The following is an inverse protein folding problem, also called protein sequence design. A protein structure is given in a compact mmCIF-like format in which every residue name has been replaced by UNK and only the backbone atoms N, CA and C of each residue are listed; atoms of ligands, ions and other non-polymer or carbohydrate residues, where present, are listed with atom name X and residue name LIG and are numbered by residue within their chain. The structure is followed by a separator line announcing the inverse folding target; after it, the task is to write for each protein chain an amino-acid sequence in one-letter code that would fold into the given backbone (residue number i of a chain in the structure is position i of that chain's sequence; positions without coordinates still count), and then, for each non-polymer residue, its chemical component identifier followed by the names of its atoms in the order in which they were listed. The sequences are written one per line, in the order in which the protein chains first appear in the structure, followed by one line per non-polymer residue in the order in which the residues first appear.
data_IF_047081255628
#
_entry.id   IF_047081255628
#
_cell.length_a   1.000
_cell.length_b   1.000
_cell.length_c   1.000
_cell.angle_alpha   90.00
_cell.angle_beta   90.00
_cell.angle_gamma   90.00
#
_symmetry.space_group_name_H-M   'P 1'
#
loop_
_entity.id
_entity.type
_entity.pdbx_description
1 polymer ?
#
# COMPACT_ATOMS: atom_id res chain seq x y z
N UNK A 1 -26.63 -11.49 6.87
CA UNK A 1 -26.47 -10.70 8.31
C UNK A 1 -25.30 -9.10 7.44
N UNK A 2 -25.38 -8.18 8.39
CA UNK A 2 -24.55 -7.15 8.14
C UNK A 2 -23.32 -7.49 8.05
N UNK A 3 -22.69 -8.17 8.67
CA UNK A 3 -21.60 -8.54 8.80
C UNK A 3 -20.62 -9.35 7.67
N UNK A 4 -21.51 -9.90 6.95
CA UNK A 4 -21.54 -10.70 5.72
C UNK A 4 -21.61 -9.44 4.73
N UNK A 5 -22.20 -8.99 4.58
CA UNK A 5 -22.35 -7.50 3.68
C UNK A 5 -20.96 -6.96 3.55
N UNK A 6 -20.95 -6.35 4.66
CA UNK A 6 -19.34 -5.61 5.01
C UNK A 6 -18.22 -6.07 4.51
N UNK A 7 -18.35 -7.69 4.78
CA UNK A 7 -17.46 -8.19 4.19
C UNK A 7 -16.77 -8.74 3.19
N UNK A 8 -18.07 -8.50 2.09
CA UNK A 8 -18.05 -8.67 0.92
C UNK A 8 -17.96 -7.10 0.06
N UNK A 9 -17.98 -5.87 0.89
CA UNK A 9 -17.71 -4.75 0.31
C UNK A 9 -16.02 -4.67 0.32
N UNK A 10 -15.84 -4.90 1.44
CA UNK A 10 -14.26 -4.81 2.00
C UNK A 10 -13.28 -5.57 0.75
N UNK A 11 -13.74 -6.98 1.26
CA UNK A 11 -12.72 -7.76 0.10
C UNK A 11 -13.37 -8.30 -1.40
N UNK A 12 -14.24 -7.78 -1.95
CA UNK A 12 -15.21 -8.75 -3.16
C UNK A 12 -15.25 -7.46 -4.01
N UNK A 13 -15.35 -6.20 -3.80
CA UNK A 13 -15.46 -5.26 -4.60
C UNK A 13 -14.74 -4.33 -3.95
N UNK A 14 -14.21 -3.38 -5.13
CA UNK A 14 -13.43 -2.07 -5.12
C UNK A 14 -14.03 -1.13 -6.23
N UNK A 15 -15.01 -0.27 -5.41
CA UNK A 15 -16.22 0.46 -6.39
C UNK A 15 -16.40 1.35 -5.57
N UNK A 16 -17.07 2.60 -6.01
CA UNK A 16 -17.42 4.08 -5.39
C UNK A 16 -19.26 3.51 -5.26
N UNK A 17 -19.44 2.74 -5.52
CA UNK A 17 -21.24 2.59 -5.95
C UNK A 17 -21.70 0.96 -5.50
N UNK A 18 -22.53 0.54 -5.87
CA UNK A 18 -23.08 -0.67 -5.43
C UNK A 18 -23.14 -1.70 -6.84
N UNK A 19 -22.92 -1.36 -7.69
CA UNK A 19 -23.14 -2.33 -9.07
C UNK A 19 -22.14 -3.65 -8.47
N UNK A 20 -21.16 -3.64 -8.12
CA UNK A 20 -20.18 -4.75 -7.72
C UNK A 20 -20.87 -5.67 -6.44
N UNK A 21 -21.48 -4.59 -5.87
CA UNK A 21 -22.10 -5.53 -4.41
C UNK A 21 -23.30 -6.34 -5.00
N UNK A 22 -24.01 -5.83 -5.73
CA UNK A 22 -25.09 -6.56 -6.02
C UNK A 22 -25.15 -7.59 -7.11
N UNK A 23 -23.72 -7.25 -7.69
CA UNK A 23 -23.51 -9.17 -8.37
C UNK A 23 -22.69 -10.22 -7.75
N UNK A 24 -22.10 -9.28 -6.75
CA UNK A 24 -21.46 -10.89 -5.48
C UNK A 24 -22.50 -11.24 -4.75
N UNK A 25 -24.05 -10.27 -4.76
CA UNK A 25 -24.92 -10.65 -3.93
C UNK A 25 -25.62 -11.80 -5.06
N UNK A 26 -25.87 -11.56 -5.74
CA UNK A 26 -26.57 -11.94 -7.12
C UNK A 26 -25.76 -13.32 -6.96
N UNK A 27 -24.50 -13.73 -6.86
CA UNK A 27 -23.79 -14.91 -7.07
C UNK A 27 -23.76 -15.46 -6.06
N UNK A 28 -23.92 -15.23 -4.40
CA UNK A 28 -24.54 -15.63 -3.72
C UNK A 28 -25.49 -16.47 -3.61
N UNK A 29 -26.59 -15.70 -4.20
CA UNK A 29 -27.84 -16.24 -4.30
C UNK A 29 -27.79 -17.36 -5.67
N UNK A 30 -27.36 -17.24 -6.58
CA UNK A 30 -27.55 -18.41 -7.39
C UNK A 30 -26.61 -19.55 -7.05
N UNK A 31 -25.53 -19.21 -5.91
CA UNK A 31 -24.90 -20.40 -5.98
C UNK A 31 -25.94 -21.30 -4.34
N UNK A 32 -27.25 -20.38 -3.86
CA UNK A 32 -27.77 -21.01 -2.68
C UNK A 32 -28.58 -21.75 -3.74
N UNK A 33 -29.33 -21.37 -4.88
CA UNK A 33 -30.15 -21.83 -5.67
C UNK A 33 -29.97 -22.97 -6.48
N UNK A 34 -28.23 -23.24 -6.93
CA UNK A 34 -27.61 -24.37 -7.50
C UNK A 34 -27.52 -25.26 -6.48
N UNK A 35 -27.68 -25.33 -5.37
CA UNK A 35 -26.84 -26.10 -3.97
C UNK A 35 -28.38 -26.77 -3.85
N UNK A 36 -29.48 -26.29 -3.75
CA UNK A 36 -30.91 -26.35 -3.04
C UNK A 36 -31.64 -27.40 -4.69
N UNK A 37 -31.31 -27.53 -5.84
CA UNK A 37 -31.37 -28.13 -6.84
C UNK A 37 -30.72 -29.05 -6.87
N UNK A 38 -29.43 -29.17 -6.53
CA UNK A 38 -28.30 -30.29 -6.40
C UNK A 38 -28.84 -31.74 -5.19
N UNK A 39 -29.85 -30.76 -4.37
CA UNK A 39 -29.98 -31.84 -2.92
C UNK A 39 -28.33 -32.03 -2.28
N UNK A 40 -28.25 -30.43 -2.16
CA UNK A 40 -26.82 -30.11 -1.73
C UNK A 40 -26.90 -29.86 -0.36
N UNK A 41 -26.13 -29.74 0.56
CA UNK A 41 -26.42 -29.11 1.83
C UNK A 41 -25.54 -27.48 1.83
N UNK A 42 -26.41 -26.38 2.20
CA UNK A 42 -26.39 -25.39 2.11
C UNK A 42 -26.99 -24.51 3.32
N UNK A 43 -25.79 -23.36 3.96
CA UNK A 43 -26.13 -23.17 4.96
C UNK A 43 -27.17 -21.39 4.44
N UNK A 44 -27.93 -21.56 5.17
CA UNK A 44 -29.19 -20.40 4.52
C UNK A 44 -28.83 -19.03 5.22
N UNK A 45 -28.41 -18.88 6.00
CA UNK A 45 -27.39 -18.14 7.01
C UNK A 45 -26.43 -17.78 6.73
N UNK A 46 -25.48 -17.62 5.96
CA UNK A 46 -24.16 -17.99 5.70
C UNK A 46 -23.41 -16.56 6.59
N UNK A 47 -21.72 -17.38 6.84
CA UNK A 47 -21.02 -16.36 7.38
C UNK A 47 -20.09 -15.98 7.04
N UNK A 48 -18.91 -15.04 7.33
CA UNK A 48 -17.87 -14.87 6.83
C UNK A 48 -16.36 -16.12 6.26
N UNK A 49 -17.37 -16.87 7.16
CA UNK A 49 -16.20 -18.46 6.55
C UNK A 49 -16.34 -18.94 5.33
N UNK A 50 -18.01 -19.24 4.83
CA UNK A 50 -18.66 -19.68 3.85
C UNK A 50 -18.52 -18.70 2.72
N UNK A 51 -17.72 -17.47 2.66
CA UNK A 51 -17.73 -16.63 1.62
C UNK A 51 -16.51 -16.97 0.46
N UNK A 52 -15.79 -17.29 1.04
CA UNK A 52 -14.76 -17.97 0.13
C UNK A 52 -15.18 -19.51 -0.34
N UNK A 53 -15.89 -19.99 -0.28
CA UNK A 53 -17.20 -21.84 -0.91
C UNK A 53 -17.50 -20.97 -1.82
N UNK A 54 -18.60 -19.90 -1.45
CA UNK A 54 -19.69 -18.92 -2.32
C UNK A 54 -19.10 -18.46 -3.37
N UNK A 55 -18.14 -17.06 -3.08
CA UNK A 55 -17.65 -16.72 -3.85
C UNK A 55 -16.40 -16.70 -4.41
N UNK A 56 -15.54 -17.45 -3.97
CA UNK A 56 -14.28 -17.95 -4.42
C UNK A 56 -13.35 -16.76 -3.52
N UNK A 57 -12.07 -17.06 -3.50
CA UNK A 57 -10.91 -16.26 -3.15
C UNK A 57 -11.36 -14.99 -2.94
N UNK A 58 -11.02 -13.91 -1.58
CA UNK A 58 -11.12 -12.38 -1.78
C UNK A 58 -10.33 -11.92 -3.35
N UNK A 59 -10.86 -10.68 -3.58
CA UNK A 59 -10.13 -9.99 -4.55
C UNK A 59 -9.02 -8.99 -4.52
N UNK A 60 -9.47 -8.81 -3.06
CA UNK A 60 -8.61 -7.46 -2.16
C UNK A 60 -8.05 -7.73 -0.70
N UNK A 61 -6.67 -7.42 -0.85
CA UNK A 61 -5.56 -8.13 0.31
C UNK A 61 -5.42 -7.12 1.16
N UNK A 62 -5.90 -6.24 1.87
CA UNK A 62 -5.54 -5.34 2.44
C UNK A 62 -4.15 -5.53 3.68
N UNK A 63 -3.85 -6.73 4.41
CA UNK A 63 -3.09 -7.06 5.12
C UNK A 63 -1.60 -7.48 5.20
N UNK A 64 -0.79 -7.36 3.72
CA UNK A 64 0.14 -7.30 3.53
C UNK A 64 1.62 -7.38 4.94
N UNK A 65 0.91 -5.88 5.01
CA UNK A 65 1.97 -5.66 5.83
C UNK A 65 1.57 -5.28 7.85
N UNK A 66 0.77 -6.20 7.88
CA UNK A 66 0.02 -6.03 9.00
C UNK A 66 0.93 -6.23 10.15
N UNK A 67 2.20 -6.53 10.46
CA UNK A 67 2.93 -6.60 11.18
C UNK A 67 4.47 -6.75 11.14
N UNK A 68 4.68 -4.97 10.36
CA UNK A 68 6.19 -4.86 9.91
C UNK A 68 7.14 -4.77 10.58
N UNK A 69 7.71 -5.69 10.68
CA UNK A 69 8.97 -5.80 11.16
C UNK A 69 9.96 -5.63 11.31
N UNK A 70 10.04 -5.29 9.77
CA UNK A 70 11.93 -5.02 8.89
C UNK A 70 11.98 -3.41 8.78
N UNK A 71 13.46 -3.34 8.95
CA UNK A 71 13.41 -2.13 8.30
C UNK A 71 13.36 -1.49 6.73
N UNK A 72 13.59 -0.62 6.51
CA UNK A 72 12.95 -0.18 5.04
C UNK A 72 11.33 -0.24 4.56
N UNK A 73 10.41 -0.41 5.15
CA UNK A 73 9.13 -0.70 5.17
C UNK A 73 8.05 0.48 6.07
N UNK A 74 7.53 1.58 4.97
CA UNK A 74 6.37 2.46 5.67
C UNK A 74 5.13 2.47 4.94
N UNK A 75 4.35 2.68 5.65
CA UNK A 75 2.88 3.10 5.46
C UNK A 75 2.79 4.11 4.92
N UNK A 76 2.34 4.19 3.57
CA UNK A 76 1.75 5.70 3.15
C UNK A 76 0.51 5.98 2.88
N UNK A 77 -0.39 7.14 2.73
CA UNK A 77 -1.79 7.07 2.25
C UNK A 77 -2.09 7.57 0.82
N UNK A 78 -2.58 6.74 0.14
CA UNK A 78 -3.18 7.44 -1.18
C UNK A 78 -4.76 7.89 -1.08
N UNK A 79 -4.58 8.88 -2.00
CA UNK A 79 -6.49 8.81 -2.60
C UNK A 79 -6.65 8.36 -3.95
N UNK A 80 -7.88 8.35 -3.55
CA UNK A 80 -8.22 6.97 -5.44
C UNK A 80 -9.59 7.27 -5.28
N UNK A 81 -10.39 7.21 -6.62
CA UNK A 81 -11.47 7.47 -7.18
C UNK A 81 -12.75 6.57 -6.01
N UNK A 82 -12.13 5.60 -5.30
CA UNK A 82 -13.27 4.63 -4.47
C UNK A 82 -13.21 5.31 -2.86
N UNK A 83 -12.14 6.02 -2.20
CA UNK A 83 -11.97 6.82 -1.34
C UNK A 83 -10.46 6.47 -0.75
N UNK A 84 -9.80 6.89 0.14
CA UNK A 84 -8.56 6.23 0.75
C UNK A 84 -7.98 5.04 0.57
N UNK A 85 -6.90 4.70 0.75
CA UNK A 85 -6.17 3.54 0.37
C UNK A 85 -4.70 3.61 0.83
N UNK A 86 -4.35 2.25 1.79
CA UNK A 86 -3.10 2.25 2.06
C UNK A 86 -1.90 1.86 0.99
N UNK A 87 -0.97 2.53 1.14
CA UNK A 87 0.51 2.43 -0.23
C UNK A 87 1.49 2.17 1.06
N UNK A 88 1.86 0.70 0.62
CA UNK A 88 3.34 0.27 1.09
C UNK A 88 4.58 0.93 0.04
N UNK A 89 5.36 1.51 0.93
CA UNK A 89 6.90 1.62 0.52
C UNK A 89 7.86 1.38 0.62
N UNK A 90 8.62 0.01 0.21
CA UNK A 90 9.80 -0.32 0.59
C UNK A 90 10.96 -0.16 -0.04
N UNK A 91 11.97 -0.10 0.94
CA UNK A 91 13.58 0.43 0.45
C UNK A 91 14.25 -0.84 0.63
N UNK A 92 15.10 -1.59 -0.53
CA UNK A 92 16.28 -2.27 -0.15
C UNK A 92 17.45 -1.56 -0.72
N UNK A 93 19.07 -1.80 -0.43
CA UNK A 93 20.15 -1.98 -1.21
C UNK A 93 20.35 -3.42 -1.21
N UNK A 94 21.53 -2.85 -2.28
CA UNK A 94 22.45 -3.90 -2.82
C UNK A 94 23.73 -3.31 -2.86
N UNK A 95 25.01 -4.31 -3.10
CA UNK A 95 26.32 -3.56 -3.35
C UNK A 95 26.12 -3.06 -4.69
N UNK A 96 26.47 -1.96 -5.17
CA UNK A 96 26.81 -1.50 -6.25
C UNK A 96 27.48 0.01 -5.98
N UNK A 97 26.88 0.83 -7.06
CA UNK A 97 27.56 2.05 -7.26
C UNK A 97 26.85 3.51 -7.37
N UNK A 98 25.85 3.59 -6.05
CA UNK A 98 24.97 5.01 -5.75
C UNK A 98 23.79 4.73 -6.87
N UNK A 99 23.02 4.01 -7.51
CA UNK A 99 22.21 3.83 -8.65
C UNK A 99 20.75 3.73 -7.95
N UNK A 100 19.69 5.01 -8.12
CA UNK A 100 18.43 4.56 -7.33
C UNK A 100 17.32 3.79 -8.81
N UNK A 101 17.02 2.59 -8.09
CA UNK A 101 16.11 1.88 -9.61
C UNK A 101 14.85 2.14 -8.09
N UNK A 102 13.39 2.42 -9.12
CA UNK A 102 12.35 2.63 -8.74
C UNK A 102 11.35 1.67 -9.21
N UNK A 103 10.28 0.90 -8.71
CA UNK A 103 9.53 0.07 -9.60
C UNK A 103 8.05 0.20 -8.91
N UNK A 104 6.81 -0.12 -9.32
CA UNK A 104 6.02 -0.39 -8.76
C UNK A 104 4.92 0.50 -9.93
N UNK A 105 4.99 0.83 -10.71
CA UNK A 105 4.06 1.73 -11.91
C UNK A 105 3.87 2.95 -11.64
N UNK A 106 5.24 3.65 -11.35
CA UNK A 106 4.96 5.14 -10.56
C UNK A 106 4.98 6.00 -12.10
N UNK A 107 4.35 7.29 -11.76
CA UNK A 107 4.54 7.97 -12.72
C UNK A 107 5.49 9.22 -12.17
N UNK A 108 5.66 9.87 -12.81
CA UNK A 108 7.08 10.83 -13.54
C UNK A 108 7.42 11.84 -11.86
N UNK A 109 6.11 12.57 -11.60
CA UNK A 109 5.89 13.43 -10.08
C UNK A 109 6.86 12.61 -9.04
N UNK A 110 5.69 11.26 -8.95
CA UNK A 110 6.21 10.25 -7.74
C UNK A 110 7.60 9.79 -7.73
N UNK A 111 8.17 9.52 -8.97
CA UNK A 111 10.04 9.08 -9.35
C UNK A 111 10.44 10.79 -9.02
N UNK A 112 10.44 11.73 -9.52
CA UNK A 112 10.84 12.66 -8.97
C UNK A 112 11.24 12.98 -7.27
N UNK A 113 9.68 12.77 -6.58
CA UNK A 113 9.61 12.79 -5.23
C UNK A 113 10.81 11.47 -4.77
N UNK A 114 10.40 10.11 -5.24
CA UNK A 114 12.26 9.67 -4.93
C UNK A 114 13.29 9.94 -5.09
N UNK A 115 13.87 10.73 -6.15
CA UNK A 115 15.08 11.62 -6.11
C UNK A 115 14.97 12.55 -5.31
N UNK A 116 14.58 13.30 -4.93
CA UNK A 116 14.02 14.37 -4.19
C UNK A 116 14.49 13.83 -2.43
N UNK A 117 13.84 12.95 -2.16
CA UNK A 117 13.97 11.95 -0.90
C UNK A 117 15.49 11.23 -0.62
N UNK A 118 15.94 10.67 -2.06
CA UNK A 118 17.45 10.43 -2.15
C UNK A 118 19.00 11.25 -1.74
N UNK A 119 18.07 12.31 -2.30
CA UNK A 119 19.71 13.55 -2.21
C UNK A 119 19.39 14.43 -1.59
N UNK A 120 18.22 14.46 -0.42
CA UNK A 120 18.07 15.09 0.64
C UNK A 120 18.69 14.26 2.25
N UNK A 121 18.19 12.85 1.90
CA UNK A 121 19.35 11.96 2.97
C UNK A 121 20.96 12.15 2.86
N UNK A 122 21.55 12.08 1.03
CA UNK A 122 23.04 12.65 1.25
C UNK A 122 23.34 13.65 1.62
N UNK A 123 22.75 14.83 1.06
CA UNK A 123 22.81 16.04 2.16
C UNK A 123 22.94 16.19 3.18
N UNK A 124 22.15 15.44 4.26
CA UNK A 124 21.66 15.59 5.57
C UNK A 124 22.36 14.60 6.38
N UNK A 125 23.35 13.87 5.80
CA UNK A 125 23.86 12.20 6.60
C UNK A 125 24.26 12.23 7.85
N UNK A 126 24.49 13.39 8.45
CA UNK A 126 25.22 13.65 9.62
C UNK A 126 24.20 13.37 10.40
N UNK A 127 23.17 14.49 10.17
CA UNK A 127 22.10 14.48 11.49
C UNK A 127 20.88 13.53 11.37
N UNK A 128 21.23 12.56 10.48
CA UNK A 128 20.66 11.66 9.88
C UNK A 128 21.23 10.25 10.72
N UNK A 129 22.42 10.86 11.07
CA UNK A 129 23.18 9.76 11.91
C UNK A 129 23.95 8.28 10.85
N UNK A 130 23.91 8.86 9.60
CA UNK A 130 24.48 8.13 8.88
C UNK A 130 25.65 8.73 8.34
N UNK A 131 26.63 8.82 9.55
CA UNK A 131 27.86 10.11 8.74
C UNK A 131 28.42 9.05 7.88
N UNK A 132 29.30 7.96 8.62
CA UNK A 132 29.96 6.81 7.74
C UNK A 132 29.91 6.30 6.71
N UNK A 133 28.43 6.37 6.38
CA UNK A 133 27.59 5.76 5.38
C UNK A 133 28.51 6.49 3.95
N UNK A 134 28.77 5.37 2.86
CA UNK A 134 29.05 5.42 1.43
C UNK A 134 27.73 5.16 0.91
N UNK A 135 27.84 6.05 -0.10
CA UNK A 135 26.68 6.06 -0.50
C UNK A 135 27.08 5.47 -2.10
N UNK A 136 28.31 5.53 -2.51
CA UNK A 136 29.07 4.86 -3.56
C UNK A 136 28.71 3.16 -3.62
N UNK A 137 28.74 2.37 -2.66
CA UNK A 137 28.98 1.49 -2.39
C UNK A 137 27.89 0.68 -2.99
N UNK A 138 26.63 1.42 -2.84
CA UNK A 138 25.45 0.59 -2.81
C UNK A 138 24.34 1.18 -4.05
N UNK A 139 23.98 0.24 -4.80
CA UNK A 139 22.49 0.55 -5.18
C UNK A 139 21.10 0.49 -4.35
N UNK A 140 20.34 1.88 -4.76
CA UNK A 140 18.97 1.81 -3.83
C UNK A 140 17.92 1.07 -4.66
N UNK A 141 16.82 0.87 -4.19
CA UNK A 141 15.80 0.06 -5.14
C UNK A 141 14.63 0.58 -3.80
N UNK A 142 13.73 1.24 -4.67
CA UNK A 142 12.31 1.92 -3.72
C UNK A 142 11.02 1.59 -4.55
N UNK A 143 10.62 -0.14 -3.93
CA UNK A 143 8.98 -0.63 -4.48
C UNK A 143 7.98 0.19 -4.01
N UNK A 144 6.84 -0.19 -4.86
CA UNK A 144 5.84 0.56 -4.15
C UNK A 144 4.51 -0.90 -5.14
N UNK A 145 4.46 -1.76 -3.94
CA UNK A 145 3.47 -2.89 -4.40
C UNK A 145 2.19 -2.35 -5.21
N UNK A 146 1.74 -3.65 -6.04
CA UNK A 146 0.37 -3.52 -6.56
C UNK A 146 0.81 -2.73 -8.20
N UNK A 147 1.71 -3.52 -8.51
CA UNK A 147 2.29 -2.44 -9.84
C UNK A 147 1.15 -2.55 -10.99
N UNK A 148 0.48 -3.42 -10.85
CA UNK A 148 -0.91 -3.35 -11.90
C UNK A 148 -1.65 -1.95 -12.53
N UNK A 149 -1.99 -1.28 -10.99
CA UNK A 149 -2.50 0.33 -10.50
C UNK A 149 -1.18 1.18 -10.60
N UNK A 150 -1.40 2.33 -11.52
CA UNK A 150 -0.56 3.34 -11.91
C UNK A 150 -0.78 4.46 -10.91
N UNK A 151 0.56 4.59 -10.30
CA UNK A 151 0.58 5.68 -9.35
C UNK A 151 1.09 6.75 -9.36
N UNK A 152 0.30 7.99 -9.22
CA UNK A 152 1.32 9.43 -9.58
C UNK A 152 1.31 10.27 -8.15
N UNK A 153 2.22 11.69 -7.89
CA UNK A 153 1.85 12.38 -7.46
C UNK A 153 3.27 12.59 -6.26
N UNK A 154 2.84 13.80 -5.58
CA UNK A 154 4.22 14.10 -4.63
C UNK A 154 4.09 13.78 -3.27
N UNK A 155 2.88 13.13 -3.25
CA UNK A 155 2.14 12.77 -1.80
C UNK A 155 2.87 11.97 -0.90
N UNK A 156 3.71 10.90 -1.49
CA UNK A 156 4.09 10.05 -0.89
C UNK A 156 6.18 10.05 -0.70
N UNK A 157 6.11 11.16 -0.99
CA UNK A 157 7.87 11.99 -0.84
C UNK A 157 8.39 11.25 0.76
N UNK A 158 7.67 11.93 2.07
CA UNK A 158 7.79 11.71 2.66
C UNK A 158 7.99 10.31 3.31
N UNK A 159 7.14 9.55 2.76
CA UNK A 159 7.10 8.15 3.42
C UNK A 159 8.28 7.53 2.58
N UNK A 160 8.15 7.75 1.03
CA UNK A 160 9.66 7.27 0.82
C UNK A 160 11.19 7.36 1.05
N UNK A 161 11.30 8.63 2.04
CA UNK A 161 12.21 9.57 2.40
C UNK A 161 12.51 8.49 4.01
N UNK A 162 11.62 8.22 4.78
CA UNK A 162 11.27 7.68 5.94
C UNK A 162 11.68 5.90 5.67
N UNK A 163 11.01 5.56 4.58
CA UNK A 163 11.63 4.30 4.28
C UNK A 163 13.43 3.79 3.66
N UNK A 164 13.48 4.93 3.26
CA UNK A 164 14.75 4.97 2.83
C UNK A 164 15.77 5.02 4.20
N UNK A 165 15.57 6.10 4.85
CA UNK A 165 16.69 6.49 6.65
C UNK A 165 15.72 5.09 7.00
N UNK A 166 14.58 4.35 7.52
CA UNK A 166 14.47 3.32 8.09
C UNK A 166 15.72 2.27 7.75
N UNK A 167 16.05 1.90 6.17
CA UNK A 167 16.89 0.81 5.79
C UNK A 167 18.07 1.44 6.37
N UNK A 168 18.44 2.77 6.23
CA UNK A 168 19.95 3.68 6.57
C UNK A 168 20.41 2.81 7.62
N UNK A 169 19.22 3.08 8.31
CA UNK A 169 19.74 3.10 10.20
C UNK A 169 19.03 2.10 10.52
N UNK A 170 18.51 1.05 9.78
CA UNK A 170 17.88 -0.20 10.36
C UNK A 170 17.04 -0.38 11.24
N UNK A 171 16.70 1.04 11.60
CA UNK A 171 15.20 1.57 12.58
C UNK A 171 14.15 1.14 12.15
N UNK A 172 12.78 0.40 12.71
CA UNK A 172 12.13 -0.26 12.44
C UNK A 172 10.74 1.44 12.52
N UNK A 173 10.15 1.38 11.90
CA UNK A 173 8.89 2.67 11.47
C UNK A 173 7.68 2.04 12.73
N UNK A 174 7.23 2.80 13.52
CA UNK A 174 6.43 2.44 14.45
C UNK A 174 4.99 1.40 13.67
N UNK A 175 4.54 0.60 14.26
CA UNK A 175 3.31 0.08 14.12
C UNK A 175 2.46 1.00 13.68
N UNK A 176 1.14 0.79 12.88
CA UNK A 176 -0.15 1.82 12.98
C UNK A 176 0.44 2.96 12.54
N UNK A 177 1.72 3.61 11.93
CA UNK A 177 1.67 4.53 11.50
C UNK A 177 1.60 4.47 9.74
N UNK A 178 1.17 5.57 9.74
CA UNK A 178 0.64 6.08 8.08
C UNK A 178 1.71 7.66 8.05
N UNK A 179 1.82 7.77 6.60
CA UNK A 179 2.24 9.02 6.57
C UNK A 179 1.88 9.58 5.10
N UNK A 180 1.16 10.91 5.01
CA UNK A 180 1.58 11.66 3.65
C UNK A 180 2.18 12.92 3.86
N UNK A 181 2.93 13.39 2.42
CA UNK A 181 3.40 14.92 2.50
C UNK A 181 4.18 14.77 1.58
N UNK A 182 4.41 15.81 0.38
CA UNK A 182 5.53 16.03 -0.38
C UNK A 182 6.77 16.34 0.89
N UNK A 183 8.12 16.13 0.03
CA UNK A 183 9.40 16.48 0.95
C UNK A 183 9.72 17.05 0.08
N UNK A 184 10.42 18.41 0.36
CA UNK A 184 11.49 19.38 -0.18
C UNK A 184 13.03 18.81 -0.49
N UNK A 185 13.83 19.60 -1.00
CA UNK A 185 15.29 19.04 -0.76
C UNK A 185 16.12 19.68 0.82
N UNK A 186 15.08 20.94 0.85
CA UNK A 186 15.27 21.71 2.31
C UNK A 186 14.52 20.68 3.64
N UNK A 187 14.22 19.44 3.45
CA UNK A 187 13.41 18.61 4.20
C UNK A 187 12.12 19.28 4.59
N UNK A 188 11.62 20.75 4.55
CA UNK A 188 10.36 20.91 4.84
C UNK A 188 9.29 19.94 3.99
N UNK A 189 8.24 19.66 4.98
CA UNK A 189 6.92 18.71 4.55
C UNK A 189 6.35 19.57 4.29
N UNK A 190 5.57 19.21 2.82
CA UNK A 190 4.42 20.30 2.50
C UNK A 190 3.20 19.56 2.66
N UNK A 191 2.10 20.46 2.82
CA UNK A 191 0.23 19.46 2.47
C UNK A 191 0.34 19.48 0.95
N UNK A 192 -0.64 18.51 1.51
CA UNK A 192 -1.13 17.50 -0.07
C UNK A 192 -2.53 17.38 -0.24
N UNK A 193 -2.95 17.28 -1.10
CA UNK A 193 -4.61 17.57 -1.66
C UNK A 193 -4.86 15.84 -0.74
N UNK A 194 -6.31 15.48 -0.53
CA UNK A 194 -7.14 14.17 -0.30
C UNK A 194 -7.07 14.17 1.19
N UNK A 195 -6.75 14.72 2.38
CA UNK A 195 -6.37 14.51 3.43
C UNK A 195 -7.41 14.07 4.14
N UNK A 196 -8.58 14.39 3.87
CA UNK A 196 -10.23 13.96 4.00
C UNK A 196 -10.62 12.30 4.06
N UNK A 197 -9.73 11.93 2.61
CA UNK A 197 -10.20 10.52 2.36
C UNK A 197 -8.93 9.52 2.37
N UNK A 198 -7.65 10.27 2.89
CA UNK A 198 -6.86 9.37 3.77
C UNK A 198 -6.44 9.08 4.80
#
# INVERSE_FOLDING_TARGET
KRSVLEKITECYTRESGVRALEKQVAKAVRFAAKSLAMSQDYNYNPDIKDLKKILGPPKVYRDIYENNYVAGVVTGLAWTAVGGDILFIESAISPGKGNLSITGNLGKIMKESATIAMEYIKANKNQLGISEFNFEDYNYHIHVPEGATPKDGPSAGITMLTSLVSLLTQKRVKKNLAMTGEITLRGKVLPVGGIKEK
#
